data_IF_491012245145
#
_entry.id   IF_491012245145
#
_cell.length_a   1.000
_cell.length_b   1.000
_cell.length_c   1.000
_cell.angle_alpha   90.00
_cell.angle_beta   90.00
_cell.angle_gamma   90.00
#
_symmetry.space_group_name_H-M   'P 1'
#
loop_
_entity.id
_entity.type
_entity.pdbx_description
1 polymer ?
#
# COMPACT_ATOMS: atom_id res chain seq x y z
N UNK A 1 -0.97 0.39 11.95
CA UNK A 1 -0.95 -0.19 11.02
C UNK A 1 -0.19 -1.89 10.67
N UNK A 2 -1.19 -2.52 10.26
CA UNK A 2 -0.64 -4.05 10.48
C UNK A 2 1.19 -4.59 9.50
N UNK A 3 0.78 -3.47 8.73
CA UNK A 3 1.90 -3.57 7.70
C UNK A 3 3.15 -2.72 7.89
N UNK A 4 3.20 -1.82 9.25
CA UNK A 4 4.57 -1.10 9.55
C UNK A 4 4.91 -1.20 10.78
N UNK A 5 4.83 -2.71 11.50
CA UNK A 5 5.54 -2.82 12.57
C UNK A 5 6.85 -3.80 12.53
N UNK A 6 7.05 -3.48 10.93
CA UNK A 6 8.79 -4.32 10.77
C UNK A 6 8.27 -5.49 10.10
N UNK A 7 9.26 -5.80 9.41
CA UNK A 7 9.45 -6.77 7.86
C UNK A 7 8.79 -8.42 8.08
N UNK A 8 9.50 -8.91 9.39
CA UNK A 8 8.99 -9.95 9.70
C UNK A 8 7.45 -10.46 10.29
N UNK A 9 6.64 -9.22 11.39
CA UNK A 9 5.49 -9.51 11.71
C UNK A 9 4.61 -9.12 10.35
N UNK A 10 5.12 -8.09 9.34
CA UNK A 10 4.33 -8.14 7.86
C UNK A 10 4.12 -9.30 7.45
N UNK A 11 5.25 -10.15 7.14
CA UNK A 11 5.10 -11.88 6.28
C UNK A 11 4.55 -12.45 7.54
N UNK A 12 4.36 -12.42 8.65
CA UNK A 12 3.87 -13.29 9.12
C UNK A 12 2.61 -12.97 8.76
N UNK A 13 1.80 -11.69 8.93
CA UNK A 13 0.34 -11.51 8.56
C UNK A 13 0.14 -11.69 7.28
N UNK A 14 1.05 -11.44 6.02
CA UNK A 14 0.80 -12.08 4.89
C UNK A 14 0.58 -13.21 4.86
N UNK A 15 1.78 -14.33 5.40
CA UNK A 15 1.29 -15.57 5.74
C UNK A 15 -0.33 -16.16 5.95
N UNK A 16 -0.96 -15.28 6.74
CA UNK A 16 -1.89 -15.67 7.36
C UNK A 16 -3.18 -15.68 6.41
N UNK A 17 -3.03 -14.48 5.64
CA UNK A 17 -3.73 -13.87 4.55
C UNK A 17 -4.07 -15.16 3.52
N UNK A 18 -2.64 -15.56 3.11
CA UNK A 18 -2.91 -16.44 1.67
C UNK A 18 -2.70 -17.66 2.33
N UNK A 19 -2.86 -18.02 3.70
CA UNK A 19 -3.32 -19.37 3.87
C UNK A 19 -4.23 -19.57 4.11
N UNK A 20 -5.01 -18.72 4.32
CA UNK A 20 -6.75 -18.35 4.56
C UNK A 20 -7.55 -18.16 3.30
N UNK A 21 -6.42 -18.38 1.76
CA UNK A 21 -6.96 -18.25 0.43
C UNK A 21 -6.63 -17.04 -0.19
N UNK A 22 -6.10 -15.90 0.59
CA UNK A 22 -6.64 -14.59 -0.28
C UNK A 22 -5.33 -14.93 -1.27
N UNK A 23 -5.73 -14.39 -2.07
CA UNK A 23 -5.19 -14.65 -3.71
C UNK A 23 -4.19 -13.28 -3.98
N UNK A 24 -4.21 -12.31 -3.34
CA UNK A 24 -3.46 -11.40 -3.46
C UNK A 24 -3.53 -10.09 -2.32
N UNK A 25 -2.52 -9.19 -1.63
CA UNK A 25 -2.33 -8.65 -0.61
C UNK A 25 -2.86 -6.90 -1.01
N UNK A 26 -3.96 -6.63 -0.79
CA UNK A 26 -4.28 -4.81 -0.79
C UNK A 26 -3.30 -4.42 0.28
N UNK A 27 -2.32 -3.32 -0.20
CA UNK A 27 -1.90 -2.09 0.81
C UNK A 27 -2.10 -0.58 0.21
N UNK A 28 -2.41 0.09 1.35
CA UNK A 28 -2.19 1.10 0.85
C UNK A 28 -1.28 2.03 1.35
N UNK A 29 -1.14 3.16 0.26
CA UNK A 29 0.02 3.93 0.73
C UNK A 29 1.61 3.43 0.05
N UNK A 30 1.79 4.12 -0.91
CA UNK A 30 3.36 4.23 -1.13
C UNK A 30 4.48 4.42 -0.28
N UNK A 31 4.60 5.16 0.21
CA UNK A 31 5.64 6.15 1.24
C UNK A 31 5.42 5.16 2.23
N UNK A 32 6.64 4.06 2.62
CA UNK A 32 6.70 3.94 3.79
C UNK A 32 6.33 2.07 3.90
N UNK A 33 6.10 1.73 2.30
CA UNK A 33 6.01 0.29 1.71
C UNK A 33 6.87 -0.28 0.74
N UNK A 34 7.49 0.85 0.44
CA UNK A 34 8.53 0.57 -0.87
C UNK A 34 9.47 -0.81 -1.00
N UNK A 35 9.59 -0.81 0.04
CA UNK A 35 10.57 -1.99 0.74
C UNK A 35 9.70 -3.39 0.81
N UNK A 36 8.83 -3.55 1.21
CA UNK A 36 7.24 -4.25 1.53
C UNK A 36 7.15 -4.45 0.05
N UNK A 37 6.47 -3.88 -0.93
CA UNK A 37 6.24 -4.09 -2.52
C UNK A 37 7.37 -4.80 -3.02
N UNK A 38 8.65 -4.13 -2.84
CA UNK A 38 9.97 -4.73 -3.12
C UNK A 38 9.64 -6.25 -2.74
N UNK A 39 9.68 -6.88 -1.41
CA UNK A 39 9.68 -7.93 -1.09
C UNK A 39 8.69 -8.79 -1.48
N UNK A 40 7.47 -8.26 -1.46
CA UNK A 40 5.99 -9.18 -2.06
C UNK A 40 6.37 -9.48 -3.28
N UNK A 41 6.64 -8.80 -4.03
CA UNK A 41 7.35 -9.10 -5.35
C UNK A 41 7.81 -10.07 -5.75
N UNK A 42 9.76 -10.00 -5.51
CA UNK A 42 10.76 -10.78 -5.37
C UNK A 42 10.29 -12.48 -4.39
N UNK A 43 8.96 -12.42 -3.64
CA UNK A 43 8.68 -13.42 -3.02
C UNK A 43 7.49 -13.73 -3.80
N UNK A 44 6.58 -13.41 -5.51
CA UNK A 44 6.10 -13.66 -6.12
C UNK A 44 4.70 -13.80 -5.78
N UNK A 45 4.17 -12.95 -4.39
CA UNK A 45 2.71 -12.60 -3.91
C UNK A 45 2.42 -11.73 -4.67
N UNK A 46 1.31 -12.17 -5.11
CA UNK A 46 0.58 -11.22 -6.04
C UNK A 46 0.20 -9.47 -5.05
N UNK A 47 0.47 -8.20 -5.43
CA UNK A 47 -0.22 -7.20 -4.91
C UNK A 47 -0.74 -6.22 -5.41
N UNK A 48 -1.64 -5.59 -5.11
CA UNK A 48 -2.34 -4.35 -5.18
C UNK A 48 -2.42 -3.03 -5.00
N UNK A 49 -1.31 -1.72 -5.15
CA UNK A 49 -1.45 -0.86 -4.76
C UNK A 49 -2.59 -0.31 -4.73
N UNK A 50 -2.75 0.51 -3.26
CA UNK A 50 -3.82 1.39 -3.33
C UNK A 50 -3.67 2.88 -2.98
N UNK A 51 -3.87 3.62 -3.80
CA UNK A 51 -2.86 5.04 -3.78
C UNK A 51 -4.37 6.34 -3.66
N UNK A 52 -4.08 7.65 -3.72
CA UNK A 52 -4.83 8.36 -3.45
C UNK A 52 -5.48 8.51 -2.30
N UNK A 53 -6.83 8.38 -2.16
CA UNK A 53 -7.82 8.22 -1.20
C UNK A 53 -7.37 6.94 -0.29
N UNK A 54 -6.40 7.06 0.53
CA UNK A 54 -6.57 5.52 1.57
C UNK A 54 -7.05 6.17 3.00
N UNK A 55 -8.15 5.43 3.33
CA UNK A 55 -8.53 5.42 4.38
C UNK A 55 -8.38 5.55 5.51
N UNK A 56 -7.19 4.29 5.59
CA UNK A 56 -6.29 4.17 6.71
C UNK A 56 -5.49 5.43 7.26
N UNK A 57 -5.46 6.61 6.07
CA UNK A 57 -4.49 7.77 6.49
C UNK A 57 -5.48 9.02 6.27
N UNK A 58 -6.86 8.84 6.39
CA UNK A 58 -7.65 9.78 6.51
C UNK A 58 -7.66 10.88 7.43
N UNK A 59 -7.25 10.76 8.68
CA UNK A 59 -6.84 11.83 9.61
C UNK A 59 -5.54 12.65 9.22
N UNK A 60 -4.32 12.32 8.22
CA UNK A 60 -3.09 12.56 7.93
C UNK A 60 -3.85 13.41 6.70
N UNK A 61 -4.66 13.09 5.49
CA UNK A 61 -5.25 13.53 4.14
C UNK A 61 -6.17 14.75 4.58
N UNK A 62 -6.77 15.05 5.58
CA UNK A 62 -8.06 15.80 5.88
C UNK A 62 -9.20 15.55 5.91
N UNK A 63 -9.33 14.29 5.52
CA UNK A 63 -10.98 13.53 5.94
C UNK A 63 -11.12 12.82 4.42
N UNK A 64 -12.46 12.07 4.52
CA UNK A 64 -12.14 11.80 2.85
C UNK A 64 -12.57 12.60 1.78
N UNK A 65 -11.51 13.01 1.60
CA UNK A 65 -11.54 13.91 0.00
C UNK A 65 -11.00 13.04 -1.15
N UNK A 66 -11.83 13.61 -2.56
CA UNK A 66 -11.15 13.47 -3.72
C UNK A 66 -9.64 13.84 -3.94
N UNK A 67 -8.84 13.13 -4.03
CA UNK A 67 -7.48 13.77 -4.30
C UNK A 67 -6.98 13.87 -5.95
N UNK A 68 -5.52 14.06 -6.55
CA UNK A 68 -5.17 14.31 -7.86
C UNK A 68 -6.20 15.87 -8.21
N UNK A 69 -6.49 16.79 -7.64
CA UNK A 69 -7.67 18.16 -8.05
C UNK A 69 -6.18 19.00 -8.72
N UNK A 70 -5.22 18.76 -7.91
CA UNK A 70 -4.15 19.74 -8.61
C UNK A 70 -3.07 19.06 -9.48
N UNK A 71 -2.63 19.98 -10.47
CA UNK A 71 -1.18 19.15 -11.03
C UNK A 71 -0.27 18.42 -10.24
N UNK A 72 0.18 19.25 -9.13
CA UNK A 72 0.74 18.29 -8.08
C UNK A 72 0.74 17.34 -7.55
N UNK A 73 -0.50 17.47 -7.20
CA UNK A 73 -1.36 15.89 -6.21
C UNK A 73 -1.45 15.19 -7.91
N UNK A 74 -1.17 15.33 -8.88
CA UNK A 74 -1.79 14.39 -9.90
C UNK A 74 -0.34 13.39 -10.41
N UNK A 75 0.42 14.58 -10.08
CA UNK A 75 1.77 14.28 -10.45
C UNK A 75 2.52 13.28 -9.41
N UNK A 76 1.76 13.95 -8.13
CA UNK A 76 2.39 12.99 -7.10
C UNK A 76 1.87 11.25 -7.14
N UNK A 77 0.63 11.32 -7.67
CA UNK A 77 -0.39 10.29 -7.74
C UNK A 77 0.23 9.20 -9.21
N UNK A 78 0.79 9.61 -9.70
CA UNK A 78 1.14 8.94 -10.52
C UNK A 78 3.03 7.94 -10.86
N UNK A 79 3.63 9.26 -9.55
CA UNK A 79 4.51 8.67 -9.57
C UNK A 79 4.92 7.47 -8.42
N UNK A 80 3.29 7.74 -6.99
CA UNK A 80 3.00 6.27 -6.70
C UNK A 80 2.63 5.16 -7.03
N UNK A 81 1.56 5.39 -8.29
CA UNK A 81 1.89 4.23 -9.28
C UNK A 81 2.68 3.41 -9.76
N UNK A 82 3.27 4.11 -10.42
CA UNK A 82 4.77 3.56 -10.98
C UNK A 82 5.90 3.19 -9.37
N UNK A 83 5.60 2.95 -8.56
CA UNK A 83 6.41 2.53 -7.64
C UNK A 83 5.64 1.30 -6.60
N UNK A 84 4.29 0.90 -7.19
CA UNK A 84 3.83 -0.31 -6.49
C UNK A 84 3.72 -1.02 -7.93
#
# INVERSE_FOLDING_TARGET
MSNRKGMKETMDNVEILIKAGANALKIEGVAGNEELYAHLSHSGIPTIGHIGLTPSHHNAIGGFKAQGKTIESELSLIEEAKKT
#
